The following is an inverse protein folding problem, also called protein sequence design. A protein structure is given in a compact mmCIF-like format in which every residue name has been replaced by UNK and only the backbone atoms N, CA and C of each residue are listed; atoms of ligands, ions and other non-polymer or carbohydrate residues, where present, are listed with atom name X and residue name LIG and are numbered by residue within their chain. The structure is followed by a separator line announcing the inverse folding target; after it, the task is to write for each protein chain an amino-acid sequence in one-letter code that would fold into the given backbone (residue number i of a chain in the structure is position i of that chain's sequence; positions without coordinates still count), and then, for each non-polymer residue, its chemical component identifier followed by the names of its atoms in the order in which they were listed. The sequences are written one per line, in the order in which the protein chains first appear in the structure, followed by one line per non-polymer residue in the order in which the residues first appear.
data_IF_774696649821
#
_entry.id   IF_774696649821
#
_cell.length_a   1.000
_cell.length_b   1.000
_cell.length_c   1.000
_cell.angle_alpha   90.00
_cell.angle_beta   90.00
_cell.angle_gamma   90.00
#
_symmetry.space_group_name_H-M   'P 1'
#
loop_
_entity.id
_entity.type
_entity.pdbx_description
1 polymer ?
#
# COMPACT_ATOMS: atom_id res chain seq x y z
N UNK A 1 15.88 3.77 16.78
CA UNK A 1 16.29 5.29 17.25
C UNK A 1 15.06 6.21 16.92
N UNK A 2 15.46 7.20 17.73
CA UNK A 2 14.68 8.43 18.15
C UNK A 2 14.47 9.10 16.50
N UNK A 3 12.92 8.96 16.10
CA UNK A 3 12.51 10.04 14.78
C UNK A 3 13.00 11.63 14.88
N UNK A 4 13.49 12.54 14.23
CA UNK A 4 13.94 13.60 14.71
C UNK A 4 12.86 14.13 15.22
N UNK A 5 12.74 15.36 15.64
CA UNK A 5 11.82 16.23 15.61
C UNK A 5 10.97 16.98 14.77
N UNK A 6 11.97 17.24 13.70
CA UNK A 6 10.90 17.83 12.46
C UNK A 6 9.91 16.58 11.60
N UNK A 7 10.52 15.63 11.95
CA UNK A 7 9.51 14.59 11.35
C UNK A 7 8.57 14.23 12.08
N UNK A 8 8.93 14.38 13.63
CA UNK A 8 7.59 14.30 14.73
C UNK A 8 6.25 15.09 14.36
N UNK A 9 7.01 16.67 14.32
CA UNK A 9 6.05 17.68 14.20
C UNK A 9 5.16 17.57 12.98
N UNK A 10 5.72 16.60 11.84
CA UNK A 10 5.19 16.76 10.61
C UNK A 10 3.99 15.50 11.23
N UNK A 11 4.31 14.61 11.50
CA UNK A 11 3.86 13.46 11.88
C UNK A 11 2.64 13.98 12.37
N UNK A 12 2.88 14.74 13.22
CA UNK A 12 1.94 15.52 14.61
C UNK A 12 0.45 15.83 13.82
N UNK A 13 0.62 16.83 12.32
CA UNK A 13 0.06 17.92 12.04
C UNK A 13 -0.68 16.84 10.77
N UNK A 14 -0.90 15.35 10.71
CA UNK A 14 -1.47 14.34 9.54
C UNK A 14 -2.23 14.54 10.09
N UNK A 15 -3.64 14.56 9.49
CA UNK A 15 -5.06 14.81 9.91
C UNK A 15 -5.63 13.04 10.08
N UNK A 16 -6.31 13.20 11.29
CA UNK A 16 -6.40 11.51 11.66
C UNK A 16 -7.45 11.21 10.08
N UNK A 17 -6.66 10.01 10.04
CA UNK A 17 -8.12 8.67 9.19
C UNK A 17 -9.45 9.21 9.27
N UNK A 18 -10.79 9.11 8.15
CA UNK A 18 -12.31 9.43 8.55
C UNK A 18 -12.22 7.97 9.49
N UNK A 19 -13.35 8.31 10.01
CA UNK A 19 -14.30 7.37 10.48
C UNK A 19 -14.42 6.11 10.03
N UNK A 20 -15.19 6.06 9.04
CA UNK A 20 -15.28 5.40 7.71
C UNK A 20 -14.17 4.56 7.01
N UNK A 21 -13.03 5.40 7.26
CA UNK A 21 -12.09 4.51 7.11
C UNK A 21 -11.27 3.49 8.02
N UNK A 22 -11.18 4.32 9.08
CA UNK A 22 -11.14 3.28 10.23
C UNK A 22 -12.03 1.82 10.38
N UNK A 23 -13.34 1.94 10.43
CA UNK A 23 -14.22 0.92 10.54
C UNK A 23 -14.21 0.13 9.59
N UNK A 24 -13.74 0.55 8.20
CA UNK A 24 -14.14 -0.49 7.22
C UNK A 24 -12.78 -1.17 7.29
N UNK A 25 -11.26 -0.85 7.41
CA UNK A 25 -10.23 -1.10 8.10
C UNK A 25 -10.69 -2.51 9.41
N UNK A 26 -11.06 -1.93 10.12
CA UNK A 26 -11.48 -2.98 11.51
C UNK A 26 -12.55 -3.99 11.04
N UNK A 27 -13.04 -4.02 10.17
CA UNK A 27 -14.49 -4.83 9.58
C UNK A 27 -13.75 -6.02 8.46
N UNK A 28 -12.98 -5.45 7.39
CA UNK A 28 -12.17 -5.92 6.72
C UNK A 28 -10.94 -7.10 7.09
N UNK A 29 -10.71 -6.50 8.84
CA UNK A 29 -9.80 -7.67 9.50
C UNK A 29 -10.52 -8.99 10.14
N UNK A 30 -11.56 -8.58 10.12
CA UNK A 30 -12.81 -9.43 10.58
C UNK A 30 -13.03 -10.65 9.69
N UNK A 31 -12.24 -12.09 9.43
CA UNK A 31 -12.46 -13.04 8.20
C UNK A 31 -14.14 -13.40 7.84
N UNK A 32 -15.13 -13.10 9.22
CA UNK A 32 -16.57 -13.29 9.11
C UNK A 32 -17.37 -12.24 8.31
N UNK A 33 -16.68 -10.94 8.29
CA UNK A 33 -17.35 -9.99 7.78
C UNK A 33 -18.25 -9.86 6.38
N UNK A 34 -19.08 -9.38 6.48
CA UNK A 34 -20.12 -9.65 5.34
C UNK A 34 -20.36 -8.01 4.43
N UNK A 35 -20.79 -8.36 3.74
CA UNK A 35 -21.09 -7.20 2.08
C UNK A 35 -22.19 -5.93 2.94
N UNK A 36 -22.86 -6.70 3.86
CA UNK A 36 -23.81 -5.60 4.56
C UNK A 36 -23.18 -4.99 5.49
N UNK A 37 -21.78 -5.02 6.03
CA UNK A 37 -21.20 -4.78 7.16
C UNK A 37 -20.72 -3.26 6.53
N UNK A 38 -19.74 -3.42 5.40
CA UNK A 38 -19.46 -3.09 4.54
C UNK A 38 -20.05 -1.80 3.66
N UNK A 39 -20.89 -2.03 3.78
CA UNK A 39 -22.10 -1.55 2.71
C UNK A 39 -23.09 -0.23 3.37
N UNK A 40 -23.10 -0.99 4.72
CA UNK A 40 -23.61 -0.06 6.08
C UNK A 40 -21.98 1.32 6.76
N UNK A 41 -21.49 0.86 6.57
CA UNK A 41 -20.08 1.84 6.28
C UNK A 41 -19.98 2.82 5.78
N UNK A 42 -20.22 2.77 4.32
CA UNK A 42 -20.17 2.91 3.17
C UNK A 42 -21.48 4.03 3.03
N UNK A 43 -22.25 3.38 3.58
CA UNK A 43 -23.69 4.77 2.99
C UNK A 43 -23.66 5.53 4.41
N UNK A 44 -22.83 5.14 5.31
CA UNK A 44 -23.09 6.15 6.37
C UNK A 44 -22.25 7.41 6.03
N UNK A 45 -21.22 7.33 5.26
CA UNK A 45 -20.12 8.41 4.36
C UNK A 45 -20.84 8.76 3.58
N UNK A 46 -21.34 9.98 3.07
CA UNK A 46 -21.84 10.39 1.84
C UNK A 46 -20.96 10.45 0.82
N UNK A 47 -19.68 10.99 0.88
CA UNK A 47 -18.26 11.07 -0.02
C UNK A 47 -18.12 9.74 -0.70
N UNK A 48 -17.78 9.22 0.29
CA UNK A 48 -17.27 7.88 0.21
C UNK A 48 -18.42 6.99 -0.66
N UNK A 49 -19.84 6.60 -0.14
CA UNK A 49 -21.02 6.48 -1.34
C UNK A 49 -20.64 6.75 -2.50
N UNK A 50 -20.69 8.21 -2.87
CA UNK A 50 -20.90 8.83 -4.46
C UNK A 50 -19.73 8.25 -4.92
N UNK A 51 -18.29 7.90 -4.77
CA UNK A 51 -17.04 7.77 -5.00
C UNK A 51 -17.06 6.43 -5.25
N UNK A 52 -17.38 5.50 -4.34
CA UNK A 52 -17.53 4.30 -4.99
C UNK A 52 -18.70 3.97 -6.03
N UNK A 53 -20.06 4.83 -5.82
CA UNK A 53 -20.50 4.41 -7.23
C UNK A 53 -20.29 4.91 -8.55
N UNK A 54 -19.35 6.27 -8.46
CA UNK A 54 -18.99 7.03 -9.40
C UNK A 54 -17.76 6.04 -9.95
N UNK A 55 -16.85 5.43 -8.93
CA UNK A 55 -15.71 4.36 -9.95
C UNK A 55 -16.18 3.25 -10.16
N UNK A 56 -16.88 2.26 -9.49
CA UNK A 56 -18.38 1.26 -10.04
C UNK A 56 -18.68 1.27 -11.64
N UNK A 57 -19.58 2.71 -11.56
CA UNK A 57 -20.29 3.00 -13.04
C UNK A 57 -19.55 3.24 -14.34
N UNK A 58 -17.88 3.35 -13.72
CA UNK A 58 -16.96 4.12 -15.06
C UNK A 58 -17.00 2.82 -15.93
N UNK A 59 -16.45 3.13 -17.42
CA UNK A 59 -16.38 2.41 -18.31
C UNK A 59 -15.51 0.61 -17.99
N UNK A 60 -14.61 1.07 -16.70
CA UNK A 60 -13.34 0.50 -16.92
C UNK A 60 -14.57 -0.96 -16.18
N UNK A 61 -15.47 -0.84 -15.64
CA UNK A 61 -16.12 -2.20 -15.69
C UNK A 61 -17.03 -2.69 -16.17
N UNK A 62 -17.27 -2.31 -17.74
CA UNK A 62 -17.90 -2.67 -18.59
C UNK A 62 -19.41 -2.96 -18.02
N UNK A 63 -20.12 -2.57 -17.46
CA UNK A 63 -21.01 -2.71 -17.05
C UNK A 63 -21.95 -2.34 -18.26
N UNK A 64 -23.32 -3.59 -18.21
CA UNK A 64 -24.45 -3.29 -18.90
C UNK A 64 -25.06 -2.68 -18.39
N UNK A 65 -25.79 -2.71 -17.21
CA UNK A 65 -26.70 -1.44 -16.76
C UNK A 65 -25.63 -0.93 -15.26
N UNK A 66 -25.98 0.40 -15.20
CA UNK A 66 -25.46 1.26 -13.61
C UNK A 66 -26.35 -0.02 -12.81
N UNK A 67 -25.17 0.49 -11.55
CA UNK A 67 -25.08 -0.02 -10.50
C UNK A 67 -25.52 1.29 -9.21
N UNK A 68 -26.55 1.45 -8.65
CA UNK A 68 -27.31 2.54 -7.88
C UNK A 68 -27.33 2.29 -6.46
N UNK A 69 -26.93 1.21 -6.03
CA UNK A 69 -26.80 0.83 -4.77
C UNK A 69 -25.65 0.48 -4.27
N UNK A 70 -25.34 0.67 -2.89
CA UNK A 70 -23.54 0.45 -2.32
C UNK A 70 -23.28 -1.45 -1.99
N UNK A 71 -24.70 -1.86 -1.73
CA UNK A 71 -24.49 -3.45 -1.35
C UNK A 71 -24.15 -3.88 -2.81
N UNK A 72 -24.14 -3.71 -4.11
CA UNK A 72 -24.36 -4.45 -5.50
C UNK A 72 -23.04 -3.62 -6.04
N UNK A 73 -22.65 -2.39 -5.17
CA UNK A 73 -20.95 -2.00 -5.76
C UNK A 73 -20.30 -2.96 -5.12
N UNK A 74 -20.09 -2.78 -3.57
CA UNK A 74 -19.70 -4.30 -2.74
C UNK A 74 -19.17 -5.09 -3.36
N UNK A 75 -20.46 -5.98 -3.63
CA UNK A 75 -20.81 -7.52 -3.81
C UNK A 75 -20.05 -7.84 -5.69
N UNK A 76 -19.67 -6.77 -6.42
CA UNK A 76 -19.44 -6.62 -7.90
C UNK A 76 -18.08 -6.41 -7.60
N UNK A 77 -17.40 -5.17 -7.23
CA UNK A 77 -15.90 -5.07 -7.03
C UNK A 77 -15.11 -5.83 -5.36
N UNK A 78 -15.95 -5.78 -4.74
CA UNK A 78 -15.25 -6.87 -3.25
C UNK A 78 -15.01 -5.79 -2.13
N UNK A 79 -14.75 -5.95 -0.95
CA UNK A 79 -14.37 -5.05 -0.30
C UNK A 79 -13.14 -3.89 -0.04
N UNK A 80 -12.09 -5.11 -1.03
CA UNK A 80 -10.67 -4.43 -1.04
C UNK A 80 -11.06 -3.34 -1.78
N UNK A 81 -11.63 -3.26 -3.09
CA UNK A 81 -11.67 -2.29 -3.81
C UNK A 81 -12.18 -1.31 -3.17
N UNK A 82 -12.90 -0.65 -2.15
CA UNK A 82 -14.12 -0.32 -1.81
C UNK A 82 -12.95 0.41 -0.17
N UNK A 83 -12.34 -0.49 0.46
CA UNK A 83 -11.15 0.09 1.24
C UNK A 83 -10.22 0.50 0.74
N UNK A 84 -9.85 0.43 -0.48
CA UNK A 84 -8.70 1.05 -1.27
C UNK A 84 -9.27 2.74 -1.76
N UNK A 85 -10.65 2.21 -2.25
CA UNK A 85 -10.83 3.91 -2.45
C UNK A 85 -10.90 4.64 -0.76
N UNK A 86 -11.68 4.63 -0.01
CA UNK A 86 -11.60 5.02 1.02
C UNK A 86 -9.97 5.17 1.78
N UNK A 87 -9.08 4.50 1.47
CA UNK A 87 -8.23 5.15 1.69
C UNK A 87 -7.80 5.98 0.92
N UNK A 88 -7.82 5.90 -0.15
CA UNK A 88 -7.46 7.26 -1.17
C UNK A 88 -7.76 8.22 -1.04
N UNK A 89 -9.20 8.74 -1.08
CA UNK A 89 -10.08 9.53 -0.31
C UNK A 89 -9.64 10.31 0.55
N UNK A 90 -9.60 9.42 2.11
CA UNK A 90 -8.59 10.01 3.24
C UNK A 90 -7.12 10.40 3.43
N UNK A 91 -6.50 9.84 2.41
CA UNK A 91 -4.99 10.12 2.44
C UNK A 91 -4.48 11.10 1.39
N UNK A 92 -5.40 11.36 0.44
CA UNK A 92 -5.10 12.30 -0.68
C UNK A 92 -4.70 13.19 -0.67
N UNK A 93 -4.47 13.43 0.80
CA UNK A 93 -3.62 14.94 0.86
C UNK A 93 -1.99 14.21 0.92
N UNK A 94 -1.65 13.04 1.70
CA UNK A 94 -0.68 12.40 1.57
C UNK A 94 -0.05 11.42 0.59
N UNK A 95 -0.79 10.92 -0.44
CA UNK A 95 -0.10 10.10 -1.31
C UNK A 95 -0.20 10.85 -2.61
N UNK A 96 -0.99 11.86 -3.29
CA UNK A 96 -0.63 12.54 -3.89
C UNK A 96 -0.26 13.74 -4.23
N UNK A 97 0.66 14.33 -3.43
CA UNK A 97 2.37 14.59 -3.84
C UNK A 97 3.03 14.24 -4.43
N UNK A 98 3.99 15.03 -5.29
CA UNK A 98 5.44 14.64 -5.60
C UNK A 98 6.26 14.35 -4.30
N UNK A 99 7.15 13.22 -4.85
CA UNK A 99 7.68 12.63 -3.51
C UNK A 99 9.10 13.51 -3.67
N UNK A 100 9.73 14.74 -4.03
CA UNK A 100 10.94 15.31 -4.37
C UNK A 100 11.85 14.78 -3.53
N UNK A 101 11.93 14.17 -2.41
CA UNK A 101 13.10 13.66 -1.70
C UNK A 101 12.95 11.78 -2.26
N UNK A 102 12.39 11.50 -3.55
CA UNK A 102 12.53 10.21 -4.18
C UNK A 102 12.24 10.08 -5.27
N UNK A 103 12.64 11.77 -6.10
CA UNK A 103 12.61 12.17 -7.56
C UNK A 103 11.45 11.19 -8.06
N UNK A 104 10.12 11.08 -7.07
CA UNK A 104 8.95 10.38 -7.53
C UNK A 104 8.12 11.66 -8.05
N UNK A 105 6.91 11.15 -9.52
CA UNK A 105 5.96 12.11 -9.86
C UNK A 105 4.81 11.79 -9.09
N UNK A 106 4.38 13.05 -9.25
CA UNK A 106 2.79 12.82 -8.38
C UNK A 106 2.00 11.57 -8.90
N UNK A 107 1.65 11.07 -7.40
CA UNK A 107 0.08 9.49 -7.38
C UNK A 107 0.87 8.51 -7.34
N UNK A 108 2.40 8.40 -7.86
CA UNK A 108 3.52 6.99 -7.98
C UNK A 108 3.42 6.43 -6.88
N UNK A 109 3.44 6.73 -5.81
CA UNK A 109 3.29 6.04 -4.11
C UNK A 109 1.91 5.65 -4.14
N UNK A 110 0.71 6.22 -4.56
CA UNK A 110 -0.44 5.34 -4.69
C UNK A 110 -0.31 4.27 -5.95
N UNK A 111 -0.11 4.53 -7.17
CA UNK A 111 -0.21 3.54 -8.04
C UNK A 111 0.69 2.27 -7.26
N UNK A 112 2.07 2.74 -6.61
CA UNK A 112 2.99 1.16 -6.14
C UNK A 112 1.95 0.89 -5.13
N UNK A 113 1.67 1.74 -4.03
CA UNK A 113 0.88 0.75 -3.02
C UNK A 113 -0.30 0.00 -3.56
N UNK A 114 -0.86 0.51 -4.41
CA UNK A 114 -2.28 -0.04 -5.38
C UNK A 114 -1.37 -1.51 -5.79
N UNK A 115 -0.74 -1.46 -6.43
CA UNK A 115 -0.17 -2.91 -7.05
C UNK A 115 0.53 -3.85 -5.74
N UNK A 116 1.30 -3.02 -4.89
CA UNK A 116 1.58 -3.99 -3.94
C UNK A 116 0.36 -4.57 -3.08
N UNK A 117 -0.47 -3.84 -2.79
CA UNK A 117 -1.61 -4.18 -1.86
C UNK A 117 -2.50 -5.55 -2.87
N UNK A 118 -2.81 -5.51 -4.28
CA UNK A 118 -3.25 -6.47 -4.98
C UNK A 118 -2.62 -7.77 -4.86
N UNK A 119 -1.53 -8.00 -5.13
CA UNK A 119 0.24 -8.80 -5.07
C UNK A 119 0.12 -9.31 -3.89
N UNK A 120 -0.40 -8.60 -2.79
CA UNK A 120 0.09 -9.11 -1.58
C UNK A 120 -1.12 -10.24 -1.05
N UNK A 121 -2.22 -9.56 -1.86
CA UNK A 121 -3.55 -10.30 -1.25
C UNK A 121 -3.39 -11.88 -2.20
N UNK A 122 -2.67 -11.56 -3.01
CA UNK A 122 -2.72 -12.79 -4.38
C UNK A 122 -1.48 -13.90 -3.25
N UNK A 123 -0.26 -13.43 -3.01
CA UNK A 123 0.74 -14.02 -2.40
C UNK A 123 -0.06 -14.37 -1.15
N UNK A 124 -0.39 -13.30 -0.31
CA UNK A 124 -1.07 -14.09 0.56
C UNK A 124 -1.99 -15.80 1.08
N UNK A 125 -2.86 -16.00 -0.20
CA UNK A 125 -3.18 -17.22 -0.55
C UNK A 125 -2.09 -18.42 -0.58
N UNK A 126 -0.70 -18.31 -0.71
CA UNK A 126 -0.09 -19.27 -0.83
C UNK A 126 0.99 -19.45 0.59
N UNK A 127 0.43 -18.80 1.76
CA UNK A 127 1.16 -18.42 2.97
C UNK A 127 0.86 -19.79 3.36
N UNK A 128 1.85 -20.64 4.39
CA UNK A 128 2.34 -21.88 5.19
C UNK A 128 1.18 -21.44 6.08
N UNK A 129 0.88 -20.24 6.88
CA UNK A 129 0.28 -19.87 8.17
C UNK A 129 -1.19 -19.01 7.57
N UNK A 130 -2.52 -18.85 8.48
CA UNK A 130 -3.51 -18.43 8.52
C UNK A 130 -3.30 -16.79 8.50
N UNK A 131 -2.86 -16.25 7.29
CA UNK A 131 -2.90 -15.31 6.77
C UNK A 131 -3.77 -14.75 5.68
N UNK A 132 -4.33 -14.19 7.10
CA UNK A 132 -5.74 -12.92 6.07
C UNK A 132 -5.28 -12.26 4.96
N UNK A 133 -5.67 -12.75 3.58
CA UNK A 133 -5.64 -11.93 2.43
C UNK A 133 -6.23 -10.32 2.02
N UNK A 134 -6.87 -9.62 2.88
CA UNK A 134 -7.41 -8.48 3.01
C UNK A 134 -6.68 -7.80 4.11
N UNK A 135 -6.03 -8.40 5.03
CA UNK A 135 -4.97 -7.92 5.70
C UNK A 135 -3.88 -7.31 4.88
N UNK A 136 -3.73 -8.47 4.38
CA UNK A 136 -2.13 -8.61 3.23
C UNK A 136 -2.30 -7.32 2.20
N UNK A 137 -3.76 -7.00 1.77
CA UNK A 137 -3.91 -6.17 0.58
C UNK A 137 -3.95 -4.79 1.17
N UNK A 138 -4.36 -4.42 2.79
CA UNK A 138 -4.71 -3.55 3.80
C UNK A 138 -3.01 -3.05 3.77
N UNK A 139 -2.16 -4.11 4.35
CA UNK A 139 -1.16 -3.83 4.69
C UNK A 139 -0.24 -3.20 3.04
N UNK A 140 -0.29 -4.01 2.42
CA UNK A 140 0.51 -3.37 0.75
C UNK A 140 -0.14 -1.98 0.70
N UNK A 141 -1.00 -1.76 0.87
CA UNK A 141 -1.86 -0.40 0.73
C UNK A 141 -1.10 0.95 1.73
N UNK A 142 -0.88 0.36 2.81
CA UNK A 142 -0.20 1.47 3.57
C UNK A 142 1.25 0.82 3.82
N UNK A 143 1.90 -0.37 2.98
CA UNK A 143 3.12 -0.07 3.78
C UNK A 143 4.58 1.47 3.87
N UNK A 144 4.34 2.02 2.66
CA UNK A 144 4.83 2.96 2.39
C UNK A 144 4.72 4.13 2.45
N UNK A 145 3.73 4.27 3.46
CA UNK A 145 3.19 5.56 4.04
C UNK A 145 4.18 6.82 4.27
N UNK A 146 5.04 6.31 5.03
CA UNK A 146 6.21 6.96 5.81
C UNK A 146 6.94 7.86 4.52
N UNK A 147 7.34 7.14 3.61
CA UNK A 147 7.73 8.01 2.20
C UNK A 147 7.40 9.17 1.91
N UNK A 148 6.13 9.91 2.22
CA UNK A 148 4.93 11.02 2.26
C UNK A 148 5.51 11.74 2.94
N UNK A 149 5.71 11.56 4.58
CA UNK A 149 6.86 12.27 5.39
C UNK A 149 7.86 12.60 5.28
N UNK A 150 8.66 11.34 4.80
CA UNK A 150 10.47 11.31 4.43
C UNK A 150 10.66 11.96 3.43
N UNK A 151 10.07 12.38 2.60
CA UNK A 151 10.21 12.63 1.03
C UNK A 151 10.88 14.46 1.47
N UNK A 152 10.08 15.31 2.49
CA UNK A 152 10.20 16.34 2.94
C UNK A 152 11.65 16.55 3.68
N UNK A 153 12.06 15.79 4.11
CA UNK A 153 13.44 15.60 5.04
C UNK A 153 14.48 14.97 3.85
N UNK A 154 14.58 14.18 3.53
CA UNK A 154 15.17 13.74 2.60
C UNK A 154 15.94 14.92 1.28
N UNK A 155 15.07 15.64 1.08
CA UNK A 155 15.40 17.06 -0.20
C UNK A 155 16.48 16.20 -0.94
N UNK A 156 17.07 16.96 -1.35
CA UNK A 156 18.08 15.92 -2.76
C UNK A 156 19.07 14.52 -2.36
N UNK A 157 18.94 14.09 -1.08
CA UNK A 157 19.82 13.35 -0.35
C UNK A 157 19.61 11.76 -1.68
N UNK A 158 18.29 11.78 -2.40
CA UNK A 158 18.26 10.33 -2.80
C UNK A 158 19.19 10.28 -3.68
N UNK A 159 19.52 10.87 -4.87
CA UNK A 159 21.07 10.97 -5.51
C UNK A 159 21.97 10.55 -4.96
N UNK A 160 22.23 10.89 -3.75
CA UNK A 160 23.42 10.67 -2.92
C UNK A 160 23.40 8.94 -2.35
N UNK A 161 21.81 8.85 -2.25
CA UNK A 161 21.81 7.49 -1.95
C UNK A 161 22.17 6.29 -2.69
N UNK A 162 21.29 6.51 -4.22
CA UNK A 162 21.73 6.12 -5.47
C UNK A 162 23.00 5.53 -5.57
N UNK A 163 24.05 7.16 -5.92
CA UNK A 163 25.19 6.63 -5.81
C UNK A 163 26.33 6.37 -4.75
N UNK A 164 25.86 5.82 -3.24
CA UNK A 164 26.40 4.91 -2.26
C UNK A 164 26.20 3.61 -2.87
N UNK A 165 24.87 3.46 -3.13
CA UNK A 165 24.75 2.19 -3.06
C UNK A 165 25.25 1.47 -4.58
N UNK A 166 25.22 2.20 -5.82
CA UNK A 166 26.20 2.19 -6.86
C UNK A 166 27.66 1.28 -6.42
N UNK A 167 28.38 2.50 -5.54
CA UNK A 167 29.44 2.10 -4.75
C UNK A 167 29.56 1.57 -3.78
N UNK A 168 28.87 1.03 -3.72
CA UNK A 168 28.73 -0.59 -2.83
C UNK A 168 28.74 -0.41 -1.28
N UNK A 169 28.83 1.18 -0.93
CA UNK A 169 28.66 2.16 0.21
C UNK A 169 27.43 1.89 1.21
N UNK A 170 26.40 1.62 0.76
CA UNK A 170 25.31 0.94 1.14
C UNK A 170 24.72 0.10 1.10
N UNK A 171 23.93 -0.89 1.82
CA UNK A 171 23.56 -2.17 1.65
C UNK A 171 21.53 -1.89 0.73
N UNK A 172 20.95 -0.83 1.07
CA UNK A 172 20.01 -0.70 0.06
C UNK A 172 19.48 0.99 0.56
N UNK A 173 18.46 0.82 -0.11
CA UNK A 173 17.70 2.75 0.01
C UNK A 173 17.43 2.59 1.81
N UNK A 174 16.74 1.70 2.48
CA UNK A 174 16.54 1.78 3.70
C UNK A 174 17.41 2.39 4.89
N UNK A 175 19.05 1.54 4.28
CA UNK A 175 20.01 2.19 5.33
C UNK A 175 20.76 3.99 4.59
N UNK A 176 20.58 3.85 3.26
CA UNK A 176 20.85 5.20 2.79
C UNK A 176 20.42 5.97 3.75
N UNK A 177 18.92 5.85 3.99
CA UNK A 177 17.73 6.90 4.26
C UNK A 177 18.08 7.20 5.69
N UNK A 178 18.19 5.96 6.59
CA UNK A 178 18.90 6.37 7.75
C UNK A 178 20.34 6.89 8.19
N UNK A 179 21.17 6.56 7.09
CA UNK A 179 22.35 7.48 6.81
C UNK A 179 22.05 8.92 6.69
N UNK A 180 21.15 8.93 5.97
CA UNK A 180 20.84 10.49 5.66
C UNK A 180 20.15 11.28 6.63
N UNK A 181 18.94 10.92 6.80
CA UNK A 181 17.99 12.01 7.88
C UNK A 181 18.30 11.22 9.75
N UNK A 182 19.07 9.78 9.64
CA UNK A 182 18.74 9.36 10.73
C UNK A 182 17.50 8.79 11.66
N UNK A 183 16.67 8.29 10.38
CA UNK A 183 15.87 7.39 10.46
C UNK A 183 15.25 7.03 9.25
N UNK A 184 14.41 6.22 8.79
CA UNK A 184 13.53 5.81 7.48
C UNK A 184 12.37 5.33 7.35
N UNK A 185 12.18 5.06 6.15
CA UNK A 185 10.31 5.16 5.56
C UNK A 185 9.68 4.40 6.44
N UNK A 186 10.18 2.98 6.54
CA UNK A 186 9.45 2.05 7.68
C UNK A 186 9.30 3.03 9.21
N UNK A 187 10.17 3.29 9.78
CA UNK A 187 9.72 3.95 10.81
C UNK A 187 8.92 5.02 11.13
N UNK A 188 9.07 5.89 10.00
CA UNK A 188 8.20 6.99 10.15
C UNK A 188 6.81 6.64 9.79
N UNK A 189 6.53 5.44 8.91
CA UNK A 189 5.65 4.74 8.56
C UNK A 189 4.93 3.91 9.74
N UNK A 190 5.56 3.69 10.76
CA UNK A 190 5.22 2.97 11.81
C UNK A 190 4.63 3.79 12.76
N UNK A 191 4.94 4.88 12.83
CA UNK A 191 4.84 6.12 13.41
C UNK A 191 3.21 6.72 13.49
N UNK A 192 3.38 7.11 12.27
CA UNK A 192 2.15 7.58 11.48
C UNK A 192 0.74 6.43 11.85
N UNK A 193 1.16 5.24 11.37
CA UNK A 193 0.37 4.01 11.83
C UNK A 193 -0.22 3.60 13.30
N UNK A 194 0.53 4.22 14.14
CA UNK A 194 0.35 4.79 15.71
C UNK A 194 -0.92 5.68 16.27
N UNK A 195 0.11 6.89 15.11
CA UNK A 195 -1.03 8.05 14.91
C UNK A 195 -2.78 7.99 14.99
N UNK A 196 -2.71 6.85 14.03
CA UNK A 196 -4.20 6.13 13.39
C UNK A 196 -4.88 5.49 14.33
N UNK A 197 -4.23 4.79 15.19
CA UNK A 197 -4.57 3.74 16.24
C UNK A 197 -4.56 2.62 15.18
N UNK A 198 -3.69 2.46 14.45
CA UNK A 198 -3.78 1.08 13.41
C UNK A 198 -3.89 -0.13 14.22
N UNK A 199 -4.29 -0.81 13.80
CA UNK A 199 -3.95 -2.62 14.34
C UNK A 199 -2.63 -3.28 14.48
N UNK A 200 -1.85 -4.47 15.10
CA UNK A 200 -0.16 -4.33 15.28
C UNK A 200 -0.60 -5.56 14.14
N UNK A 201 -0.97 -6.27 13.18
CA UNK A 201 -0.61 -6.56 12.02
C UNK A 201 0.02 -5.57 11.18
N UNK A 202 -0.52 -4.56 10.71
CA UNK A 202 -0.40 -3.45 9.95
C UNK A 202 0.70 -2.62 10.18
N UNK A 203 0.98 -2.70 11.91
CA UNK A 203 2.26 -1.71 12.23
C UNK A 203 3.59 -2.81 11.77
N UNK A 204 3.95 -4.26 12.25
CA UNK A 204 4.61 -4.98 11.72
C UNK A 204 4.26 -4.77 10.04
N UNK A 205 3.83 -5.10 9.33
CA UNK A 205 3.84 -5.08 8.04
C UNK A 205 4.57 -3.62 7.62
N UNK A 206 4.36 -2.37 7.70
CA UNK A 206 4.87 -1.00 7.24
C UNK A 206 6.23 -0.74 8.46
N UNK A 207 6.41 -1.47 9.56
CA UNK A 207 7.58 -1.64 10.09
C UNK A 207 8.66 -2.66 9.43
N UNK A 208 8.52 -3.11 9.01
CA UNK A 208 9.52 -4.63 8.56
C UNK A 208 9.41 -5.07 7.15
N UNK A 209 8.58 -4.44 6.22
CA UNK A 209 8.28 -5.16 4.74
C UNK A 209 9.74 -5.09 3.90
N UNK A 210 10.82 -4.30 4.40
CA UNK A 210 11.86 -4.45 3.89
C UNK A 210 12.50 -5.60 4.75
N UNK A 211 12.06 -5.77 5.72
CA UNK A 211 13.21 -6.69 6.54
C UNK A 211 12.07 -7.99 7.53
N UNK A 212 11.19 -8.49 6.79
CA UNK A 212 10.29 -9.65 7.35
C UNK A 212 10.95 -10.36 8.20
N UNK A 213 12.04 -10.46 8.39
CA UNK A 213 12.79 -11.84 9.34
C UNK A 213 13.15 -11.48 11.11
N UNK A 214 12.46 -9.78 10.71
CA UNK A 214 12.50 -8.92 12.16
C UNK A 214 11.14 -9.00 12.74
N UNK A 215 10.10 -9.12 11.98
CA UNK A 215 8.72 -9.07 12.60
C UNK A 215 8.47 -9.84 13.45
N UNK A 216 7.80 -9.88 14.37
CA UNK A 216 6.73 -10.37 15.35
C UNK A 216 6.44 -12.08 14.45
N UNK A 217 6.71 -13.08 15.28
CA UNK A 217 7.38 -14.34 14.19
C UNK A 217 5.23 -15.41 14.19
N UNK A 218 4.60 -14.02 15.19
CA UNK A 218 3.13 -14.57 14.49
C UNK A 218 2.80 -13.79 12.66
N UNK A 219 3.47 -12.51 12.70
CA UNK A 219 3.03 -11.80 11.56
C UNK A 219 3.76 -12.21 10.48
N UNK A 220 5.19 -12.79 10.61
CA UNK A 220 6.15 -13.00 9.54
C UNK A 220 5.50 -13.30 8.31
N UNK A 221 4.50 -14.18 8.17
CA UNK A 221 3.84 -14.89 7.12
C UNK A 221 3.26 -13.47 6.23
N UNK A 222 2.43 -12.96 6.90
CA UNK A 222 1.69 -11.72 6.02
C UNK A 222 2.67 -10.68 5.68
N UNK A 223 4.14 -9.98 6.91
CA UNK A 223 4.99 -9.56 5.98
C UNK A 223 5.27 -9.92 5.03
N UNK A 224 6.39 -11.18 4.60
CA UNK A 224 6.41 -11.89 4.03
C UNK A 224 5.77 -11.65 2.63
N UNK A 225 4.01 -11.90 2.62
CA UNK A 225 3.28 -11.65 1.68
C UNK A 225 3.42 -10.16 1.09
N UNK A 226 3.75 -9.25 2.10
CA UNK A 226 3.85 -7.17 1.60
C UNK A 226 4.78 -7.85 0.96
N UNK A 227 6.19 -8.04 1.27
CA UNK A 227 7.23 -7.88 1.02
C UNK A 227 7.39 -8.29 -0.31
N UNK A 228 7.27 -9.11 -0.82
CA UNK A 228 6.75 -10.23 -2.00
C UNK A 228 5.86 -8.92 -3.27
N UNK A 229 4.84 -9.33 -2.52
CA UNK A 229 4.00 -7.65 -3.45
C UNK A 229 4.45 -6.50 -3.55
N UNK A 230 5.43 -5.79 -2.56
CA UNK A 230 6.23 -4.65 -3.17
C UNK A 230 7.23 -5.36 -4.02
N UNK A 231 7.45 -6.28 -3.99
CA UNK A 231 8.66 -6.74 -5.05
C UNK A 231 8.11 -6.60 -6.30
N UNK A 232 6.93 -7.01 -6.59
CA UNK A 232 5.86 -7.65 -7.98
C UNK A 232 5.91 -6.12 -8.22
N UNK A 233 5.18 -5.58 -7.63
CA UNK A 233 4.88 -3.84 -8.04
C UNK A 233 6.38 -3.09 -8.69
N UNK A 234 7.22 -3.28 -7.90
CA UNK A 234 8.60 -2.67 -7.91
C UNK A 234 8.93 -3.26 -9.50
N UNK A 235 8.88 -4.49 -9.80
CA UNK A 235 8.94 -5.16 -10.55
C UNK A 235 8.45 -5.11 -12.27
N UNK A 236 6.43 -4.75 -11.62
CA UNK A 236 5.52 -4.28 -12.62
C UNK A 236 5.68 -2.92 -12.96
N UNK A 237 6.67 -1.95 -12.88
CA UNK A 237 7.28 -1.16 -13.26
C UNK A 237 6.67 0.64 -12.34
N UNK A 238 5.75 0.19 -11.38
CA UNK A 238 4.65 1.20 -10.23
C UNK A 238 5.84 1.04 -9.54
N UNK A 239 7.48 1.46 -10.06
CA UNK A 239 8.14 2.41 -8.48
C UNK A 239 7.86 3.81 -8.64
N UNK A 240 8.63 3.81 -7.07
CA UNK A 240 8.31 5.09 -6.08
C UNK A 240 9.32 6.17 -6.14
N UNK A 241 10.21 5.59 -7.52
CA UNK A 241 10.77 6.71 -7.79
C UNK A 241 12.52 6.40 -7.65
N UNK A 242 13.40 7.17 -7.01
CA UNK A 242 14.82 6.48 -7.29
C UNK A 242 15.57 5.54 -6.50
N UNK A 243 14.23 5.39 -5.41
CA UNK A 243 14.54 4.17 -4.62
C UNK A 243 14.38 2.91 -5.25
N UNK A 244 13.42 2.65 -6.57
CA UNK A 244 13.08 1.62 -7.16
C UNK A 244 14.07 0.67 -7.44
N UNK A 245 13.89 -0.28 -6.84
CA UNK A 245 14.61 -1.82 -7.16
C UNK A 245 16.40 -1.68 -6.13
N UNK A 246 16.12 -0.82 -5.04
CA UNK A 246 17.43 -0.35 -4.75
C UNK A 246 16.99 -1.03 -3.12
N UNK A 247 16.36 -2.18 -2.86
CA UNK A 247 15.82 -3.14 -1.52
C UNK A 247 16.31 -4.39 -2.17
N UNK A 248 16.46 -4.83 -0.48
CA UNK A 248 16.93 -6.32 -0.54
C UNK A 248 16.00 -7.52 -0.68
N UNK A 249 15.79 -8.04 -1.77
CA UNK A 249 14.90 -10.00 -1.38
C UNK A 249 15.47 -10.99 -0.49
N UNK A 250 14.58 -10.80 1.02
CA UNK A 250 14.64 -11.58 2.09
C UNK A 250 14.40 -12.75 1.49
N UNK A 251 15.25 -13.94 1.32
CA UNK A 251 15.08 -15.42 0.44
C UNK A 251 14.41 -16.27 1.16
N UNK A 252 14.52 -15.76 2.94
CA UNK A 252 13.69 -16.85 3.94
C UNK A 252 12.14 -16.77 3.68
N UNK A 253 11.45 -15.90 2.38
CA UNK A 253 10.18 -15.61 2.14
C UNK A 253 9.71 -17.36 2.10
N UNK A 254 10.92 -18.27 1.66
CA UNK A 254 10.78 -19.50 1.29
C UNK A 254 10.05 -20.54 2.04
N UNK A 255 9.88 -19.56 3.12
CA UNK A 255 10.13 -20.59 4.60
C UNK A 255 8.88 -20.00 4.78
N UNK A 256 7.66 -19.33 4.56
CA UNK A 256 6.24 -18.69 4.58
C UNK A 256 5.61 -19.03 4.02
N UNK A 257 6.16 -18.47 2.60
CA UNK A 257 5.37 -18.84 1.14
C UNK A 257 5.42 -19.63 0.43
N UNK A 258 4.52 -20.81 -0.26
CA UNK A 258 4.89 -21.70 -0.56
C UNK A 258 4.15 -21.64 -2.24
N UNK A 259 4.67 -20.76 -2.95
CA UNK A 259 4.26 -20.53 -4.62
C UNK A 259 5.85 -21.00 -5.90
N UNK A 260 4.90 -22.02 -6.53
CA UNK A 260 5.96 -22.18 -7.74
C UNK A 260 5.73 -21.02 -8.70
N UNK A 261 6.63 -21.36 -9.25
CA UNK A 261 7.27 -20.18 -10.63
C UNK A 261 6.25 -19.65 -10.91
N UNK A 262 5.26 -20.92 -11.73
CA UNK A 262 3.71 -20.78 -13.00
C UNK A 262 2.99 -20.22 -11.86
N UNK A 263 2.65 -20.21 -10.63
CA UNK A 263 1.68 -19.77 -9.85
C UNK A 263 2.45 -17.70 -9.79
N UNK A 264 3.95 -18.07 -9.20
CA UNK A 264 3.82 -17.14 -9.43
C UNK A 264 3.57 -15.86 -10.33
N UNK A 265 4.27 -16.09 -11.71
CA UNK A 265 3.84 -15.48 -12.81
C UNK A 265 2.58 -15.25 -13.17
N UNK A 266 1.17 -16.26 -12.79
CA UNK A 266 -0.06 -16.00 -12.55
C UNK A 266 -0.44 -14.83 -11.89
N UNK A 267 0.46 -14.54 -10.58
CA UNK A 267 -0.16 -13.82 -9.61
C UNK A 267 0.73 -12.71 -10.49
N UNK A 268 1.43 -12.19 -11.31
CA UNK A 268 1.85 -11.12 -11.48
C UNK A 268 1.14 -10.71 -12.70
N UNK A 269 0.29 -11.52 -14.00
CA UNK A 269 -0.07 -11.34 -14.53
C UNK A 269 -1.72 -10.61 -14.11
N UNK A 270 -2.16 -11.52 -13.19
CA UNK A 270 -3.43 -10.90 -12.81
C UNK A 270 -3.64 -9.89 -11.77
N UNK A 271 -2.61 -9.71 -11.16
CA UNK A 271 -2.40 -8.53 -10.35
C UNK A 271 -2.38 -6.98 -11.67
N UNK A 272 -1.61 -7.48 -12.48
CA UNK A 272 -1.48 -5.83 -13.48
C UNK A 272 -2.31 -5.78 -14.07
N UNK A 273 -3.64 -6.95 -14.33
CA UNK A 273 -4.94 -6.73 -14.93
C UNK A 273 -5.88 -6.15 -14.06
N UNK A 274 -6.07 -6.43 -13.07
CA UNK A 274 -6.81 -5.81 -11.60
C UNK A 274 -5.78 -4.72 -11.37
N UNK A 275 -5.08 -4.46 -11.14
CA UNK A 275 -4.58 -2.76 -11.08
C UNK A 275 -4.97 -2.42 -12.40
N UNK A 276 -4.86 -2.73 -13.48
CA UNK A 276 -5.25 -1.69 -14.47
C UNK A 276 -6.63 -1.12 -14.50
N UNK A 277 -7.51 -1.97 -14.57
CA UNK A 277 -8.74 -2.10 -14.64
C UNK A 277 -8.95 -0.69 -13.09
N UNK A 278 -8.65 -1.21 -12.55
CA UNK A 278 -8.72 0.18 -10.74
C UNK A 278 -8.21 1.54 -11.33
N UNK A 279 -7.07 1.71 -12.05
CA UNK A 279 -6.22 3.18 -12.64
C UNK A 279 -7.36 3.38 -13.63
N UNK A 280 -8.22 2.77 -14.36
CA UNK A 280 -8.49 3.44 -15.25
C UNK A 280 -9.78 3.58 -15.14
N UNK A 281 -10.70 3.06 -13.64
CA UNK A 281 -11.62 3.58 -13.30
C UNK A 281 -11.67 4.36 -12.31
N UNK A 282 -10.44 5.20 -12.05
CA UNK A 282 -10.00 5.88 -10.55
C UNK A 282 -9.56 7.75 -11.66
N UNK A 283 -9.06 7.12 -12.63
CA UNK A 283 -7.94 8.19 -13.39
C UNK A 283 -8.50 8.48 -14.48
N UNK A 284 -9.20 7.51 -15.27
CA UNK A 284 -9.82 8.00 -16.45
C UNK A 284 -8.71 6.95 -17.81
N UNK A 285 -8.80 6.48 -18.82
CA UNK A 285 -7.95 6.32 -19.71
C UNK A 285 -6.52 7.52 -19.76
N UNK A 286 -5.33 7.41 -20.04
CA UNK A 286 -4.23 7.97 -20.20
C UNK A 286 -4.34 9.06 -20.88
N UNK A 287 -5.09 8.49 -22.07
CA UNK A 287 -5.40 8.94 -23.54
C UNK A 287 -6.04 10.63 -23.34
N UNK A 288 -6.93 10.37 -22.37
CA UNK A 288 -7.43 11.88 -22.05
C UNK A 288 -6.57 13.33 -21.34
N UNK A 289 -5.65 12.92 -21.41
CA UNK A 289 -4.82 13.70 -20.47
C UNK A 289 -3.67 14.77 -21.33
N UNK A 290 -3.63 13.99 -22.44
CA UNK A 290 -2.33 14.87 -23.61
C UNK A 290 -3.25 16.15 -24.00
#
# INVERSE_FOLDING_TARGET
MAIPPDIKDSIAKIKPLSQSAVRLMSVMADPDHTVGQIAAIVESDPILTGNVLRVVNSPAFGLRAKISTVSRAVSYTGGNMVVGLALHLCASGIFNHPLEGYESQRGALWRHCLLTAIASREIARFSSGKTDPEVAYTGGLLHDVGKAIMSGSLGNSAREIVAAADAEKTTDFVAGELAAVGTDHTEVGQAIAKHWSLPDPLLEVIRYHHAPSKAHEKYRPLVYAVHLGDFIAMMGGTGTGADTLLYNLDHDYKKFINVSAGELEKVILDSGQEYQQVVESMFGSEEEQQ
#
